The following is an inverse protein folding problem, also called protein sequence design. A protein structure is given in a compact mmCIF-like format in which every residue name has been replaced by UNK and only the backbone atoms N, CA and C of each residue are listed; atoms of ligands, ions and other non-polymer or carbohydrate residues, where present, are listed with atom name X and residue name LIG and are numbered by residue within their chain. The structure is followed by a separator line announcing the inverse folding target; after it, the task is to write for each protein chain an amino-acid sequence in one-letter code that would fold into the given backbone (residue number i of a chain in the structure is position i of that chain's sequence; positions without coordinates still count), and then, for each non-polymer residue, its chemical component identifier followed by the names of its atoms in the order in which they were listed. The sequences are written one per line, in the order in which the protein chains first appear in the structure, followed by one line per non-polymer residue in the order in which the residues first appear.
data_IF_007555282001
#
_entry.id   IF_007555282001
#
_cell.length_a   1.000
_cell.length_b   1.000
_cell.length_c   1.000
_cell.angle_alpha   90.00
_cell.angle_beta   90.00
_cell.angle_gamma   90.00
#
_symmetry.space_group_name_H-M   'P 1'
#
loop_
_entity.id
_entity.type
_entity.pdbx_description
1 polymer ?
#
# COMPACT_ATOMS: atom_id res chain seq x y z
N UNK A 1 -12.06 13.19 -39.84
CA UNK A 1 -10.61 13.19 -38.25
C UNK A 1 -11.03 11.68 -38.02
N UNK A 2 -10.39 10.86 -38.10
CA UNK A 2 -10.31 9.33 -37.77
C UNK A 2 -9.68 10.12 -36.34
N UNK A 3 -10.33 9.01 -35.24
CA UNK A 3 -9.80 9.33 -34.58
C UNK A 3 -8.93 7.65 -34.50
N UNK A 4 -8.07 7.97 -34.48
CA UNK A 4 -6.86 6.95 -34.68
C UNK A 4 -5.47 7.55 -33.71
N UNK A 5 -5.24 6.12 -33.34
CA UNK A 5 -4.44 5.75 -31.60
C UNK A 5 -5.00 6.16 -30.60
N UNK A 6 -6.03 5.00 -30.12
CA UNK A 6 -5.55 4.44 -29.08
C UNK A 6 -4.26 3.81 -28.75
N UNK A 7 -3.63 3.86 -28.29
CA UNK A 7 -2.31 3.26 -27.99
C UNK A 7 -2.52 2.27 -27.08
N UNK A 8 -2.56 0.99 -27.48
CA UNK A 8 -2.58 -0.51 -26.59
C UNK A 8 -1.40 -0.15 -25.36
N UNK A 9 -2.32 -0.13 -24.24
CA UNK A 9 -0.77 -0.35 -22.51
C UNK A 9 0.05 -0.62 -22.70
N UNK A 10 1.12 0.16 -23.12
CA UNK A 10 2.33 -0.92 -23.16
C UNK A 10 2.30 -1.89 -21.94
N UNK A 11 2.71 -2.91 -22.16
CA UNK A 11 2.65 -4.42 -21.42
C UNK A 11 3.81 -3.88 -20.49
N UNK A 12 3.74 -3.59 -18.88
CA UNK A 12 4.99 -3.32 -18.07
C UNK A 12 5.62 -4.33 -17.79
N UNK A 13 7.17 -4.19 -18.01
CA UNK A 13 8.45 -4.83 -17.84
C UNK A 13 8.31 -4.88 -16.43
N UNK A 14 7.70 -5.96 -15.91
CA UNK A 14 7.76 -6.82 -14.44
C UNK A 14 9.00 -7.29 -13.57
N UNK A 15 9.65 -6.82 -12.52
CA UNK A 15 11.04 -7.93 -12.12
C UNK A 15 10.26 -9.08 -11.36
N UNK A 16 10.78 -10.32 -11.11
CA UNK A 16 9.58 -11.42 -11.07
C UNK A 16 8.97 -11.29 -9.70
N UNK A 17 9.61 -10.75 -8.53
CA UNK A 17 8.48 -9.95 -7.54
C UNK A 17 7.49 -9.48 -7.88
N UNK A 18 7.78 -8.57 -8.81
CA UNK A 18 6.52 -7.76 -8.78
C UNK A 18 5.21 -8.81 -10.12
N UNK A 19 5.88 -9.28 -10.70
CA UNK A 19 5.25 -10.21 -11.48
C UNK A 19 4.66 -11.17 -10.62
N UNK A 20 5.10 -11.73 -9.53
CA UNK A 20 4.30 -12.89 -9.03
C UNK A 20 3.40 -12.20 -8.04
N UNK A 21 3.73 -10.98 -6.89
CA UNK A 21 2.22 -10.59 -6.80
C UNK A 21 1.23 -9.88 -7.64
N UNK A 22 1.15 -9.59 -8.92
CA UNK A 22 0.54 -8.90 -9.66
C UNK A 22 -0.24 -10.61 -9.94
N UNK A 23 0.05 -11.74 -10.48
CA UNK A 23 -0.39 -12.62 -10.58
C UNK A 23 -1.32 -13.70 -9.34
N UNK A 24 -0.84 -13.39 -7.86
CA UNK A 24 -1.29 -13.32 -7.05
C UNK A 24 -2.89 -12.87 -6.94
N UNK A 25 -2.61 -11.26 -7.26
CA UNK A 25 -3.34 -11.13 -7.14
C UNK A 25 -4.77 -10.87 -8.45
N UNK A 26 -4.16 -11.49 -9.12
CA UNK A 26 -5.03 -11.33 -10.41
C UNK A 26 -6.49 -12.06 -10.63
N UNK A 27 -7.40 -12.53 -9.43
CA UNK A 27 -8.25 -13.56 -9.54
C UNK A 27 -8.74 -12.98 -8.32
N UNK A 28 -10.46 -12.78 -8.69
CA UNK A 28 -11.08 -12.51 -7.65
C UNK A 28 -11.19 -13.00 -5.96
N UNK A 29 -11.42 -13.03 -4.75
CA UNK A 29 -12.15 -11.31 -4.72
C UNK A 29 -10.81 -10.40 -4.81
N UNK A 30 -11.22 -9.34 -5.66
CA UNK A 30 -10.31 -8.56 -5.51
C UNK A 30 -10.20 -7.18 -3.89
N UNK A 31 -9.25 -6.73 -4.20
CA UNK A 31 -9.67 -6.29 -2.47
C UNK A 31 -10.63 -5.11 -2.11
N UNK A 32 -11.06 -4.30 -3.51
CA UNK A 32 -12.76 -3.53 -2.84
C UNK A 32 -14.09 -4.37 -3.06
N UNK A 33 -13.48 -5.64 -3.56
CA UNK A 33 -14.60 -6.48 -2.99
C UNK A 33 -14.76 -6.77 -1.81
N UNK A 34 -13.45 -6.65 -1.08
CA UNK A 34 -13.69 -7.19 0.59
C UNK A 34 -14.47 -6.30 1.45
N UNK A 35 -15.05 -6.49 2.49
CA UNK A 35 -15.33 -5.63 3.59
C UNK A 35 -14.31 -4.91 4.06
N UNK A 36 -14.21 -3.85 4.26
CA UNK A 36 -12.67 -3.13 5.03
C UNK A 36 -12.13 -3.60 5.91
N UNK A 37 -12.94 -4.41 7.39
CA UNK A 37 -12.03 -5.04 8.17
C UNK A 37 -11.04 -6.01 7.39
N UNK A 38 -11.48 -7.35 6.18
CA UNK A 38 -10.94 -7.87 5.69
C UNK A 38 -10.02 -7.56 4.57
N UNK A 39 -10.33 -6.49 4.22
CA UNK A 39 -9.67 -5.90 2.75
C UNK A 39 -8.08 -5.08 4.07
N UNK A 40 -7.82 -4.47 4.82
CA UNK A 40 -7.01 -4.39 5.90
C UNK A 40 -6.25 -5.92 6.15
N UNK A 41 -6.43 -6.61 6.53
CA UNK A 41 -5.91 -7.95 7.08
C UNK A 41 -5.32 -8.34 5.91
N UNK A 42 -6.16 -8.58 4.79
CA UNK A 42 -5.06 -9.15 3.60
C UNK A 42 -3.97 -7.93 3.09
N UNK A 43 -4.05 -6.81 3.39
CA UNK A 43 -2.62 -5.96 2.75
C UNK A 43 -1.44 -5.85 4.35
N UNK A 44 -2.15 -6.04 5.54
CA UNK A 44 -1.03 -6.66 6.08
C UNK A 44 -0.72 -7.43 6.25
N UNK A 45 -0.66 -8.53 6.11
CA UNK A 45 -0.25 -9.94 5.55
C UNK A 45 0.49 -9.77 4.31
N UNK A 46 0.34 -9.46 3.23
CA UNK A 46 1.16 -8.68 2.57
C UNK A 46 2.26 -7.90 2.92
N UNK A 47 2.01 -7.63 3.55
CA UNK A 47 3.68 -6.22 3.73
C UNK A 47 3.57 -6.50 5.16
N UNK A 48 3.96 -8.01 5.86
CA UNK A 48 4.38 -8.48 6.94
C UNK A 48 5.28 -9.57 6.82
N UNK A 49 5.93 -9.04 5.72
CA UNK A 49 7.41 -9.67 5.31
C UNK A 49 8.54 -9.10 6.11
N UNK A 50 9.53 -10.08 6.05
CA UNK A 50 11.13 -9.91 7.12
C UNK A 50 11.98 -8.39 5.54
N UNK A 51 11.53 -7.46 6.03
CA UNK A 51 12.63 -6.24 5.30
C UNK A 51 13.64 -6.17 5.98
N UNK A 52 14.39 -5.14 5.26
CA UNK A 52 15.83 -5.01 5.52
C UNK A 52 15.20 -3.33 6.04
N UNK A 53 15.12 -2.73 7.19
CA UNK A 53 14.79 -1.59 7.17
C UNK A 53 16.28 -0.89 8.12
N UNK A 54 16.46 0.52 7.39
CA UNK A 54 17.25 1.50 7.99
C UNK A 54 17.12 1.74 9.60
N UNK A 55 18.36 1.85 10.06
CA UNK A 55 18.19 1.67 11.52
C UNK A 55 17.76 3.24 12.18
N UNK A 56 16.17 3.40 12.73
CA UNK A 56 15.84 4.81 12.89
C UNK A 56 15.81 4.79 14.30
N UNK A 57 15.31 5.58 14.91
CA UNK A 57 15.16 5.62 16.48
C UNK A 57 13.40 6.40 16.09
N UNK A 58 12.40 6.04 16.44
CA UNK A 58 11.14 6.09 16.75
C UNK A 58 10.77 6.39 17.86
N UNK A 59 9.67 7.66 18.11
CA UNK A 59 9.04 7.98 19.07
C UNK A 59 6.95 8.10 18.80
N UNK A 60 6.49 7.59 19.45
CA UNK A 60 4.91 7.58 19.48
C UNK A 60 4.54 8.70 20.06
N UNK A 61 4.06 9.78 19.52
CA UNK A 61 3.41 10.83 20.66
C UNK A 61 2.04 11.12 20.23
N UNK A 62 0.94 11.41 20.85
CA UNK A 62 -0.66 11.88 20.67
C UNK A 62 -1.09 13.27 20.44
N UNK A 63 -1.30 13.90 19.32
CA UNK A 63 -1.66 15.25 18.77
C UNK A 63 -3.16 15.46 18.99
N UNK A 64 -3.59 16.77 19.43
CA UNK A 64 -4.85 16.95 18.92
C UNK A 64 -5.23 16.97 17.34
N UNK A 65 -6.30 16.30 17.01
CA UNK A 65 -7.19 16.54 15.63
C UNK A 65 -7.47 17.12 15.21
N UNK A 66 -7.06 18.73 15.34
CA UNK A 66 -7.67 19.98 14.89
C UNK A 66 -9.12 20.07 15.22
N UNK A 67 -9.85 21.04 14.67
CA UNK A 67 -11.04 21.57 14.88
C UNK A 67 -12.31 20.56 15.21
N UNK A 68 -12.46 19.21 14.10
CA UNK A 68 -13.51 18.68 13.99
C UNK A 68 -13.03 17.18 14.76
N UNK A 69 -11.34 16.81 15.00
CA UNK A 69 -11.39 15.63 15.10
C UNK A 69 -10.56 15.43 16.48
N UNK A 70 -10.69 13.88 17.19
CA UNK A 70 -10.44 13.41 17.95
C UNK A 70 -8.85 13.82 18.82
N UNK A 71 -8.56 12.73 19.47
CA UNK A 71 -7.02 12.53 19.38
C UNK A 71 -6.13 11.66 18.53
N UNK A 72 -4.91 11.95 17.78
CA UNK A 72 -4.21 10.78 16.90
C UNK A 72 -2.82 10.63 17.58
N UNK A 73 -2.75 9.33 17.07
CA UNK A 73 -0.74 9.13 18.01
C UNK A 73 -0.23 9.38 16.26
N UNK A 74 1.05 9.93 16.40
CA UNK A 74 1.93 10.04 14.98
C UNK A 74 3.14 10.05 15.74
N UNK A 75 4.08 9.09 14.91
CA UNK A 75 5.08 8.29 14.90
C UNK A 75 5.95 9.39 14.25
N UNK A 76 7.32 9.84 14.88
CA UNK A 76 8.35 10.56 14.69
C UNK A 76 9.42 9.86 14.41
N UNK A 77 9.97 9.34 13.55
CA UNK A 77 11.19 8.55 13.44
C UNK A 77 12.42 9.43 12.64
N UNK A 78 13.43 9.28 13.43
CA UNK A 78 14.98 9.95 12.54
C UNK A 78 15.75 9.17 12.66
N UNK A 79 16.69 9.06 11.30
CA UNK A 79 17.66 8.86 11.25
C UNK A 79 19.13 8.96 12.03
N UNK A 80 19.32 7.65 12.64
CA UNK A 80 20.71 7.42 13.00
C UNK A 80 21.81 8.61 11.78
#
# INVERSE_FOLDING_TARGET
MRMSDAQAPAQPVLEPAAAEFAAATANPPYLFDLPPAEGRKAVDEVQSGEIDKPAVDEEWITVPGGPTGGRWTVGRSRSR
#
